data_IF_566358486152
#
_entry.id   IF_566358486152
#
_cell.length_a   1.000
_cell.length_b   1.000
_cell.length_c   1.000
_cell.angle_alpha   90.00
_cell.angle_beta   90.00
_cell.angle_gamma   90.00
#
_symmetry.space_group_name_H-M   'P 1'
#
loop_
_entity.id
_entity.type
_entity.pdbx_description
1 polymer ?
#
# COMPACT_ATOMS: atom_id res chain seq x y z
N UNK A 1 10.91 -5.99 51.66
CA UNK A 1 11.21 -5.16 50.59
C UNK A 1 10.25 -5.29 49.24
N UNK A 2 9.27 -4.68 48.88
CA UNK A 2 8.12 -4.65 47.68
C UNK A 2 6.96 -3.26 47.98
N UNK A 3 7.41 -1.83 47.78
CA UNK A 3 6.70 -0.63 48.04
C UNK A 3 5.32 -1.14 46.74
N UNK A 4 4.23 -1.15 47.28
CA UNK A 4 3.25 -1.25 46.57
C UNK A 4 2.92 0.13 46.02
N UNK A 5 3.65 0.82 44.87
CA UNK A 5 2.96 1.67 44.50
C UNK A 5 1.85 2.09 43.97
N UNK A 6 1.09 3.00 44.61
CA UNK A 6 -0.44 3.47 44.11
C UNK A 6 -0.62 3.11 42.72
N UNK A 7 -1.22 2.45 42.07
CA UNK A 7 -0.83 2.48 40.91
C UNK A 7 -1.79 3.70 39.93
N UNK A 8 -1.96 5.01 40.24
CA UNK A 8 -2.68 6.19 39.51
C UNK A 8 -3.17 5.71 38.44
N UNK A 9 -3.70 6.37 37.59
CA UNK A 9 -4.84 5.63 36.24
C UNK A 9 -4.00 5.97 35.23
N UNK A 10 -3.47 5.54 34.47
CA UNK A 10 -1.86 6.04 33.48
C UNK A 10 -3.24 6.67 32.56
N UNK A 11 -2.35 7.96 32.77
CA UNK A 11 -2.52 8.80 31.62
C UNK A 11 -1.23 8.27 29.93
N UNK A 12 -2.35 9.17 28.85
CA UNK A 12 -1.29 9.10 26.97
C UNK A 12 -0.84 10.07 27.60
N UNK A 13 0.92 9.95 27.20
CA UNK A 13 1.96 11.12 27.11
C UNK A 13 1.97 11.91 26.24
N UNK A 14 0.73 11.59 25.00
CA UNK A 14 0.68 12.88 24.02
C UNK A 14 -0.73 12.94 23.48
N UNK A 15 -0.96 14.41 23.37
CA UNK A 15 -2.71 14.28 22.55
C UNK A 15 -2.44 13.80 21.55
N UNK A 16 -1.51 13.15 20.59
CA UNK A 16 -1.68 12.53 19.11
C UNK A 16 -2.11 11.40 19.13
N UNK A 17 -1.41 10.45 20.40
CA UNK A 17 -1.71 9.23 20.83
C UNK A 17 -3.24 9.12 21.21
N UNK A 18 -3.55 9.95 21.98
CA UNK A 18 -4.92 9.91 22.48
C UNK A 18 -5.92 10.20 21.38
N UNK A 19 -5.36 11.15 20.18
CA UNK A 19 -6.66 11.16 19.28
C UNK A 19 -6.11 10.33 18.08
N UNK A 20 -5.00 9.40 17.60
CA UNK A 20 -5.07 8.11 16.89
C UNK A 20 -5.63 7.08 17.89
N UNK A 21 -5.61 6.78 18.72
CA UNK A 21 -5.91 5.54 19.60
C UNK A 21 -7.44 5.99 19.30
N UNK A 22 -8.27 7.18 19.19
CA UNK A 22 -9.58 7.25 18.97
C UNK A 22 -9.97 7.38 17.72
N UNK A 23 -9.27 7.66 16.69
CA UNK A 23 -9.15 7.27 14.98
C UNK A 23 -9.29 5.74 14.81
N UNK A 24 -8.14 4.93 15.66
CA UNK A 24 -7.99 3.83 14.94
C UNK A 24 -9.48 2.89 15.50
N UNK A 25 -9.99 3.17 17.10
CA UNK A 25 -11.20 2.80 17.49
C UNK A 25 -12.61 3.01 16.11
N UNK A 26 -12.47 4.20 16.07
CA UNK A 26 -13.66 4.80 14.99
C UNK A 26 -13.34 4.24 13.40
N UNK A 27 -12.35 4.24 12.78
CA UNK A 27 -11.93 3.82 11.88
C UNK A 27 -12.03 1.79 11.79
N UNK A 28 -12.65 1.63 12.40
CA UNK A 28 -12.68 -0.33 12.87
C UNK A 28 -13.47 -0.89 11.70
N UNK A 29 -12.85 -2.17 11.50
CA UNK A 29 -13.14 -3.17 10.28
C UNK A 29 -15.18 -2.86 10.70
N UNK A 30 -15.94 -2.46 11.71
CA UNK A 30 -17.32 -2.42 12.22
C UNK A 30 -18.06 -1.75 10.93
N UNK A 31 -17.08 -0.37 10.37
CA UNK A 31 -18.13 0.75 9.83
C UNK A 31 -17.50 0.40 8.55
N UNK A 32 -17.00 -0.43 7.81
CA UNK A 32 -16.40 -0.78 6.94
C UNK A 32 -17.72 -1.97 6.24
N UNK A 33 -18.33 -2.68 7.19
CA UNK A 33 -19.44 -3.52 6.53
C UNK A 33 -20.65 -3.50 7.22
N UNK A 34 -20.69 -2.35 8.61
CA UNK A 34 -22.37 -2.07 9.35
C UNK A 34 -22.42 -0.99 8.65
N UNK A 35 -21.76 0.11 8.15
CA UNK A 35 -22.17 1.46 7.90
C UNK A 35 -23.13 1.11 6.28
N UNK A 36 -22.36 0.40 5.12
CA UNK A 36 -22.65 -0.02 3.84
C UNK A 36 -24.27 -0.99 3.86
N UNK A 37 -24.73 -1.57 5.22
CA UNK A 37 -25.71 -2.29 5.38
C UNK A 37 -26.66 -1.23 5.59
N UNK A 38 -26.58 -0.80 7.09
CA UNK A 38 -27.16 0.32 7.70
C UNK A 38 -27.59 1.32 6.50
N UNK A 39 -26.98 1.70 5.25
CA UNK A 39 -27.40 2.84 4.78
C UNK A 39 -28.12 1.64 3.07
N UNK A 40 -28.21 0.41 3.57
CA UNK A 40 -29.12 -0.47 2.21
C UNK A 40 -30.29 0.15 3.05
N UNK A 41 -30.40 -0.63 3.72
CA UNK A 41 -31.66 -0.41 4.88
C UNK A 41 -32.41 1.03 4.63
N UNK A 42 -32.20 2.04 4.90
CA UNK A 42 -32.28 3.14 4.11
C UNK A 42 -32.40 3.87 3.07
N UNK A 43 -32.46 3.41 1.73
CA UNK A 43 -32.53 4.08 0.65
C UNK A 43 -31.50 4.54 0.00
N UNK A 44 -30.53 4.81 0.36
CA UNK A 44 -29.22 5.83 0.16
C UNK A 44 -28.37 4.89 -0.92
N UNK A 45 -28.63 4.78 -2.06
CA UNK A 45 -27.75 4.26 -2.87
C UNK A 45 -26.32 4.84 -3.13
N UNK A 46 -26.23 6.04 -2.71
CA UNK A 46 -25.18 7.45 -3.50
C UNK A 46 -24.50 7.06 -2.06
N UNK A 47 -24.61 6.74 -1.10
CA UNK A 47 -23.67 6.54 0.33
C UNK A 47 -22.76 5.38 -0.15
N UNK A 48 -23.82 4.19 -1.18
CA UNK A 48 -23.09 3.07 -1.26
C UNK A 48 -21.90 3.17 -2.02
N UNK A 49 -22.38 4.36 -3.50
CA UNK A 49 -21.50 4.42 -4.43
C UNK A 49 -20.18 5.24 -3.89
N UNK A 50 -20.37 6.01 -3.04
CA UNK A 50 -19.32 6.68 -2.39
C UNK A 50 -18.23 5.77 -1.92
N UNK A 51 -18.50 4.41 -0.92
CA UNK A 51 -17.75 3.66 0.12
C UNK A 51 -16.99 3.02 -1.25
N UNK A 52 -17.99 2.58 -2.31
CA UNK A 52 -17.36 1.44 -2.75
C UNK A 52 -16.29 2.17 -3.77
N UNK A 53 -16.31 3.39 -4.42
CA UNK A 53 -15.46 4.27 -5.06
C UNK A 53 -14.02 4.56 -3.79
N UNK A 54 -14.26 4.61 -2.68
CA UNK A 54 -13.11 5.28 -1.65
C UNK A 54 -12.56 3.96 -1.55
N UNK A 55 -12.95 2.57 -1.33
CA UNK A 55 -12.38 1.30 -1.00
C UNK A 55 -11.80 0.85 -1.93
N UNK A 56 -12.01 1.15 -3.34
CA UNK A 56 -11.34 1.02 -4.62
C UNK A 56 -10.19 1.73 -5.17
N UNK A 57 -10.03 3.03 -4.48
CA UNK A 57 -9.36 4.08 -4.81
C UNK A 57 -8.25 3.81 -3.55
N UNK A 58 -8.98 2.92 -2.09
CA UNK A 58 -7.65 2.88 -1.34
C UNK A 58 -6.88 1.94 -1.91
N UNK A 59 -7.47 0.50 -2.44
CA UNK A 59 -6.45 -0.55 -2.97
C UNK A 59 -5.96 -0.11 -3.72
N UNK A 60 -6.32 0.55 -5.06
CA UNK A 60 -5.54 1.13 -6.24
C UNK A 60 -3.88 2.09 -5.74
N UNK A 61 -4.39 2.87 -4.76
CA UNK A 61 -3.17 3.50 -4.31
C UNK A 61 -2.61 2.47 -3.13
N UNK A 62 -3.06 1.92 -2.54
CA UNK A 62 -1.90 0.86 -1.35
C UNK A 62 -1.14 0.09 -2.51
N UNK A 63 -1.93 -0.28 -3.78
CA UNK A 63 -0.88 -1.39 -4.79
C UNK A 63 0.56 -0.57 -5.26
N UNK A 64 0.05 0.59 -5.53
CA UNK A 64 1.24 1.48 -5.84
C UNK A 64 2.11 1.99 -5.08
N UNK A 65 2.01 2.02 -3.88
CA UNK A 65 2.57 2.34 -2.48
C UNK A 65 3.54 1.15 -2.65
N UNK A 66 2.64 -0.29 -2.29
CA UNK A 66 3.83 -1.48 -2.24
C UNK A 66 4.50 -1.78 -3.41
N UNK A 67 4.21 -1.34 -4.84
CA UNK A 67 5.30 -1.44 -5.60
C UNK A 67 6.71 -0.19 -5.90
N UNK A 68 6.43 0.82 -5.14
CA UNK A 68 7.23 1.83 -5.23
C UNK A 68 8.26 1.05 -3.88
N UNK A 69 7.82 0.51 -2.74
CA UNK A 69 8.51 0.11 -1.70
C UNK A 69 9.33 -1.25 -2.04
N UNK A 70 8.50 -1.83 -3.37
CA UNK A 70 9.38 -3.04 -3.49
C UNK A 70 10.95 -2.59 -4.73
N UNK A 71 10.48 -1.42 -4.92
CA UNK A 71 11.61 -1.13 -6.39
C UNK A 71 12.70 -0.51 -4.84
N UNK A 72 12.12 0.49 -4.07
CA UNK A 72 13.02 0.85 -3.18
C UNK A 72 13.61 -0.27 -2.43
N UNK A 73 13.39 -1.25 -2.17
CA UNK A 73 14.19 -1.99 -1.31
C UNK A 73 14.95 -2.80 -2.24
N UNK A 74 14.17 -3.10 -3.53
CA UNK A 74 14.94 -4.00 -5.11
C UNK A 74 16.32 -3.26 -5.10
N UNK A 75 16.45 -1.84 -4.69
CA UNK A 75 17.61 -0.80 -5.37
C UNK A 75 18.58 -1.67 -4.14
N UNK A 76 18.54 -1.43 -2.82
CA UNK A 76 19.61 -1.84 -2.16
C UNK A 76 20.33 -3.59 -2.56
N UNK A 77 19.93 -4.25 -3.68
CA UNK A 77 21.14 -5.60 -4.12
C UNK A 77 21.73 -4.70 -4.90
N UNK A 78 23.21 -5.59 -4.53
CA UNK A 78 24.67 -5.29 -4.96
C UNK A 78 24.32 -5.29 -6.86
N UNK A 79 23.74 -6.52 -7.40
CA UNK A 79 23.42 -6.24 -8.64
C UNK A 79 21.66 -6.10 -9.41
N UNK A 80 21.52 -4.82 -9.52
CA UNK A 80 19.72 -4.06 -9.97
C UNK A 80 19.17 -5.22 -10.60
N UNK A 81 17.91 -5.42 -10.63
CA UNK A 81 17.40 -6.68 -11.43
C UNK A 81 16.69 -6.12 -12.28
N UNK A 82 16.95 -4.57 -12.96
CA UNK A 82 16.65 -4.15 -13.73
C UNK A 82 17.78 -3.81 -14.69
N UNK A 83 18.84 -3.82 -14.19
CA UNK A 83 20.24 -3.48 -15.01
C UNK A 83 20.64 -4.39 -16.25
N UNK A 84 20.26 -5.51 -16.16
CA UNK A 84 21.09 -7.05 -17.51
C UNK A 84 20.00 -7.08 -18.22
N UNK A 85 20.02 -7.56 -18.88
CA UNK A 85 19.54 -8.38 -19.47
C UNK A 85 19.52 -9.91 -19.29
N UNK A 86 20.45 -10.22 -18.38
CA UNK A 86 20.60 -11.52 -18.25
C UNK A 86 20.01 -12.13 -17.35
N UNK A 87 18.43 -12.11 -17.40
CA UNK A 87 16.93 -12.36 -16.22
C UNK A 87 16.63 -13.42 -16.79
N UNK A 88 15.86 -14.15 -16.47
CA UNK A 88 15.13 -15.41 -16.45
C UNK A 88 13.38 -14.54 -17.25
N UNK A 89 13.55 -13.57 -17.21
CA UNK A 89 12.00 -13.31 -17.78
C UNK A 89 12.52 -12.22 -18.84
N UNK A 90 13.53 -11.89 -19.13
CA UNK A 90 14.04 -11.39 -20.34
C UNK A 90 13.74 -12.16 -21.58
N UNK A 91 13.56 -11.41 -22.58
CA UNK A 91 13.07 -12.10 -24.08
C UNK A 91 14.48 -11.65 -24.58
N UNK A 92 14.68 -12.86 -26.09
CA UNK A 92 16.06 -12.13 -26.96
C UNK A 92 16.42 -11.19 -27.55
N UNK A 93 15.04 -10.20 -27.81
CA UNK A 93 15.07 -9.01 -27.96
C UNK A 93 15.49 -8.18 -27.13
N UNK A 94 15.78 -8.65 -25.85
CA UNK A 94 16.05 -7.47 -24.68
C UNK A 94 17.80 -6.51 -24.96
N UNK A 95 17.86 -5.22 -25.05
CA UNK A 95 18.86 -4.52 -24.89
C UNK A 95 19.39 -3.63 -24.07
N UNK A 96 20.40 -3.68 -23.07
CA UNK A 96 21.19 -2.99 -22.44
C UNK A 96 21.22 -1.10 -23.02
N UNK A 97 21.22 -1.55 -23.90
CA UNK A 97 21.51 -0.05 -24.74
C UNK A 97 20.55 0.17 -25.53
N UNK A 98 20.25 1.51 -25.56
CA UNK A 98 19.02 2.42 -26.72
C UNK A 98 19.35 1.92 -28.37
N UNK A 99 18.90 1.00 -29.12
CA UNK A 99 19.07 0.45 -30.45
C UNK A 99 18.11 1.63 -31.12
N UNK A 100 18.25 1.52 -32.16
CA UNK A 100 17.37 2.24 -33.50
C UNK A 100 16.04 1.69 -34.19
N UNK A 101 16.11 0.42 -33.02
CA UNK A 101 15.51 -0.37 -33.39
C UNK A 101 14.10 -0.82 -32.81
N UNK A 102 12.85 -0.82 -33.49
CA UNK A 102 11.52 -0.72 -33.21
C UNK A 102 11.24 -2.03 -32.56
N UNK A 103 11.94 -2.74 -32.83
CA UNK A 103 11.61 -4.26 -31.84
C UNK A 103 12.47 -4.92 -30.51
N UNK A 104 13.56 -3.73 -30.12
CA UNK A 104 14.12 -3.84 -28.88
C UNK A 104 13.62 -3.30 -27.95
N UNK A 105 13.52 -3.64 -26.73
CA UNK A 105 13.06 -3.29 -25.37
C UNK A 105 14.17 -3.44 -24.47
N UNK A 106 14.24 -2.11 -23.24
CA UNK A 106 15.43 -1.92 -22.34
C UNK A 106 15.16 -3.28 -21.23
N UNK A 107 15.95 -3.93 -20.69
CA UNK A 107 16.07 -4.20 -19.13
C UNK A 107 15.23 -4.07 -18.42
N UNK A 108 15.16 -2.53 -17.88
CA UNK A 108 14.30 -2.09 -17.28
C UNK A 108 12.67 -2.33 -17.80
N UNK A 109 12.50 -1.81 -18.95
CA UNK A 109 11.14 -1.84 -19.83
C UNK A 109 10.58 -3.59 -19.55
N UNK A 110 11.22 -4.35 -19.86
CA UNK A 110 10.96 -5.14 -19.23
C UNK A 110 10.66 -6.11 -18.43
N UNK A 111 11.46 -5.50 -16.97
CA UNK A 111 11.22 -5.93 -15.57
C UNK A 111 10.31 -4.70 -15.24
N UNK A 112 9.64 -3.51 -16.03
CA UNK A 112 8.03 -3.15 -15.43
C UNK A 112 7.11 -3.87 -16.17
N UNK A 113 7.20 -4.35 -17.19
CA UNK A 113 5.95 -5.38 -18.19
C UNK A 113 5.95 -6.90 -17.46
N UNK A 114 6.94 -7.15 -17.14
CA UNK A 114 7.02 -8.69 -16.29
C UNK A 114 5.89 -8.50 -14.77
#
# INVERSE_FOLDING_TARGET
MAKEEEAGRPTWSRQTEFTLAGIGCAVGLGNVWRFPYLCYRSGGGVGMATVAISFIMCTYYNIIITWALYYMFSSFRSELLWENCNNTWNTPNCTDRVTNSSSSSTASQQFFKF
#
